data_IF_312236228057
#
_entry.id   IF_312236228057
#
_cell.length_a   1.000
_cell.length_b   1.000
_cell.length_c   1.000
_cell.angle_alpha   90.00
_cell.angle_beta   90.00
_cell.angle_gamma   90.00
#
_symmetry.space_group_name_H-M   'P 1'
#
loop_
_entity.id
_entity.type
_entity.pdbx_description
1 polymer ?
#
# COMPACT_ATOMS: atom_id res chain seq x y z
N UNK A 1 -48.55 -61.39 -5.03
CA UNK A 1 -48.73 -59.82 -6.23
C UNK A 1 -50.93 -60.47 -6.23
N UNK A 2 -51.17 -58.78 -5.84
CA UNK A 2 -50.74 -57.58 -5.67
C UNK A 2 -50.35 -57.56 -4.38
N UNK A 3 -49.76 -57.00 -3.26
CA UNK A 3 -48.76 -56.28 -3.27
C UNK A 3 -48.61 -54.68 -3.44
N UNK A 4 -48.55 -54.23 -2.72
CA UNK A 4 -47.73 -53.86 -1.46
C UNK A 4 -47.55 -52.26 -1.02
N UNK A 5 -47.58 -52.52 0.68
CA UNK A 5 -47.19 -51.05 1.12
C UNK A 5 -47.24 -49.89 1.47
N UNK A 6 -47.41 -48.92 2.76
CA UNK A 6 -46.89 -49.08 3.84
C UNK A 6 -46.83 -48.25 4.62
N UNK A 7 -47.39 -47.83 5.74
CA UNK A 7 -47.35 -47.06 6.62
C UNK A 7 -46.21 -46.04 6.69
N UNK A 8 -46.20 -44.93 7.63
CA UNK A 8 -45.45 -44.78 8.90
C UNK A 8 -46.14 -43.70 9.74
N UNK A 9 -46.06 -43.77 11.13
CA UNK A 9 -46.86 -42.86 12.16
C UNK A 9 -46.48 -41.86 13.00
N UNK A 10 -46.68 -40.68 13.09
CA UNK A 10 -46.64 -39.24 13.74
C UNK A 10 -46.77 -40.08 15.42
N UNK A 11 -46.03 -39.34 16.45
CA UNK A 11 -45.96 -39.42 17.64
C UNK A 11 -44.79 -38.97 18.38
N UNK A 12 -45.57 -37.30 18.79
CA UNK A 12 -45.49 -37.40 20.10
C UNK A 12 -44.53 -37.31 20.98
N UNK A 13 -44.72 -35.92 21.79
CA UNK A 13 -43.79 -35.57 22.48
C UNK A 13 -43.36 -36.24 23.99
N UNK A 14 -42.29 -35.99 24.53
CA UNK A 14 -42.61 -35.75 25.91
C UNK A 14 -40.63 -35.64 26.55
N UNK A 15 -40.34 -34.74 27.28
CA UNK A 15 -39.45 -33.73 28.18
C UNK A 15 -38.29 -35.12 28.21
N UNK A 16 -36.92 -34.53 28.60
CA UNK A 16 -35.81 -35.45 29.69
C UNK A 16 -34.46 -34.80 29.45
N UNK A 17 -34.53 -33.46 30.36
CA UNK A 17 -33.23 -33.57 31.33
C UNK A 17 -31.69 -33.31 30.29
N UNK A 18 -31.55 -32.30 30.78
CA UNK A 18 -29.86 -32.19 30.76
C UNK A 18 -29.04 -33.67 31.01
N UNK A 19 -28.79 -33.97 29.62
CA UNK A 19 -27.13 -34.59 29.64
C UNK A 19 -26.66 -34.68 28.45
N UNK A 20 -25.70 -34.04 28.18
CA UNK A 20 -25.24 -33.88 26.76
C UNK A 20 -24.06 -32.19 26.32
N UNK A 21 -23.24 -32.02 27.17
CA UNK A 21 -22.10 -31.03 27.00
C UNK A 21 -20.80 -32.35 27.49
N UNK A 22 -20.46 -33.02 26.84
CA UNK A 22 -19.00 -33.63 27.06
C UNK A 22 -18.74 -34.26 25.22
N UNK A 23 -18.16 -33.64 24.36
CA UNK A 23 -17.28 -33.90 22.86
C UNK A 23 -16.51 -33.20 23.29
N UNK A 24 -14.89 -34.06 23.73
CA UNK A 24 -13.69 -33.82 23.66
C UNK A 24 -13.48 -33.00 22.50
N UNK A 25 -12.59 -31.64 22.81
CA UNK A 25 -12.32 -30.87 22.22
C UNK A 25 -10.72 -31.43 22.36
N UNK A 26 -10.05 -32.20 21.53
CA UNK A 26 -8.91 -32.37 21.35
C UNK A 26 -8.01 -31.19 20.81
N UNK A 27 -8.37 -29.92 21.48
CA UNK A 27 -7.54 -28.75 21.24
C UNK A 27 -6.20 -29.07 21.07
N UNK A 28 -5.46 -29.35 19.60
CA UNK A 28 -4.47 -29.46 19.38
C UNK A 28 -3.56 -28.06 19.98
N UNK A 29 -2.69 -27.56 21.17
CA UNK A 29 -2.25 -26.49 21.18
C UNK A 29 -1.71 -26.45 20.36
N UNK A 30 -1.99 -25.34 19.47
CA UNK A 30 -1.26 -24.52 18.30
C UNK A 30 -0.29 -23.82 18.44
N UNK A 31 -0.35 -23.09 20.30
CA UNK A 31 1.03 -22.36 20.66
C UNK A 31 1.52 -23.36 21.24
N UNK A 32 1.94 -24.81 21.25
CA UNK A 32 2.86 -25.74 22.12
C UNK A 32 3.66 -26.10 20.12
N UNK A 33 2.95 -26.19 19.42
CA UNK A 33 3.46 -26.41 18.20
C UNK A 33 4.27 -25.24 17.21
N UNK A 34 3.69 -23.96 17.71
CA UNK A 34 4.48 -22.58 17.09
C UNK A 34 5.75 -22.75 17.98
N UNK A 35 5.74 -23.47 19.44
CA UNK A 35 6.73 -22.91 20.21
C UNK A 35 8.03 -23.88 19.49
N UNK A 36 7.72 -24.96 19.25
CA UNK A 36 8.59 -26.10 19.02
C UNK A 36 8.84 -25.79 17.84
N UNK A 37 8.44 -25.11 16.44
CA UNK A 37 8.75 -24.27 15.21
C UNK A 37 10.07 -22.99 15.71
N UNK A 38 9.41 -22.33 16.08
CA UNK A 38 10.50 -21.00 16.79
C UNK A 38 11.43 -21.84 17.62
N UNK A 39 11.44 -22.63 18.53
CA UNK A 39 12.68 -23.27 18.84
C UNK A 39 14.21 -24.07 17.87
N UNK A 40 13.54 -24.23 17.51
CA UNK A 40 14.10 -25.16 16.29
C UNK A 40 14.51 -23.73 14.63
N UNK A 41 14.51 -22.66 15.13
CA UNK A 41 14.58 -21.96 14.50
C UNK A 41 15.78 -21.03 14.67
N UNK A 42 15.60 -20.78 16.30
CA UNK A 42 16.30 -20.01 17.57
C UNK A 42 17.84 -20.72 17.24
N UNK A 43 18.02 -21.98 17.46
CA UNK A 43 18.76 -23.16 17.41
C UNK A 43 20.09 -22.33 16.58
N UNK A 44 19.35 -21.42 15.43
CA UNK A 44 20.59 -21.15 14.88
C UNK A 44 20.96 -19.52 14.79
N UNK A 45 20.45 -19.00 16.05
CA UNK A 45 20.18 -17.62 16.25
C UNK A 45 21.13 -17.12 17.35
N UNK A 46 21.56 -18.16 18.66
CA UNK A 46 22.67 -17.86 18.90
C UNK A 46 23.65 -16.33 18.72
N UNK A 47 23.25 -15.41 19.63
CA UNK A 47 24.23 -14.60 20.23
C UNK A 47 23.73 -12.69 20.14
N UNK A 48 22.74 -12.31 20.70
CA UNK A 48 22.46 -11.21 21.04
C UNK A 48 22.77 -11.01 22.78
N UNK A 49 23.29 -10.36 23.26
CA UNK A 49 23.77 -10.43 24.94
C UNK A 49 23.30 -9.04 24.95
N UNK A 50 22.52 -9.04 25.81
CA UNK A 50 22.18 -8.07 26.51
C UNK A 50 22.97 -7.73 28.00
N UNK A 51 23.28 -6.16 27.82
CA UNK A 51 24.06 -6.00 29.51
C UNK A 51 23.43 -4.51 29.83
N UNK A 52 22.67 -4.53 31.07
CA UNK A 52 22.58 -3.69 31.90
C UNK A 52 23.26 -3.27 33.04
N UNK A 53 23.70 -1.54 32.89
CA UNK A 53 24.48 -1.22 33.96
C UNK A 53 23.63 -0.74 34.87
N UNK A 54 23.19 -0.74 36.20
CA UNK A 54 22.76 -0.07 37.21
C UNK A 54 24.00 0.12 38.05
N UNK A 55 23.90 1.49 39.02
CA UNK A 55 24.56 1.92 39.64
C UNK A 55 24.75 3.71 39.31
N UNK A 56 24.49 4.75 40.35
CA UNK A 56 24.29 4.83 42.16
C UNK A 56 24.68 6.14 42.34
N UNK A 57 23.85 6.90 43.17
CA UNK A 57 24.19 7.97 44.04
C UNK A 57 25.05 8.01 44.97
N UNK A 58 26.13 9.09 44.69
CA UNK A 58 26.66 9.62 45.89
C UNK A 58 27.11 10.68 45.64
N UNK A 59 26.85 11.72 46.95
CA UNK A 59 27.14 12.95 47.12
C UNK A 59 28.40 13.80 47.58
N UNK A 60 28.69 14.96 47.57
CA UNK A 60 29.33 16.22 48.10
C UNK A 60 31.02 16.87 47.01
N UNK A 61 30.59 18.44 47.51
CA UNK A 61 31.98 18.89 47.78
C UNK A 61 32.60 19.71 46.79
N UNK A 62 32.03 21.10 46.72
CA UNK A 62 32.81 22.44 46.35
C UNK A 62 33.97 22.52 45.62
N UNK A 63 34.69 24.02 45.10
CA UNK A 63 35.25 24.61 44.82
C UNK A 63 35.42 25.04 43.34
N UNK A 64 35.94 25.90 43.18
CA UNK A 64 36.13 26.58 41.46
C UNK A 64 37.26 26.75 41.40
N UNK A 65 37.78 26.27 39.68
CA UNK A 65 38.36 27.72 38.93
C UNK A 65 38.93 26.95 37.54
N UNK A 66 38.95 27.72 36.80
CA UNK A 66 40.21 28.05 35.13
C UNK A 66 40.33 26.31 34.17
N UNK A 67 39.49 26.95 32.96
CA UNK A 67 40.09 26.58 32.19
C UNK A 67 41.22 25.83 31.87
N UNK A 68 40.57 24.85 31.17
CA UNK A 68 41.82 23.89 30.21
C UNK A 68 40.56 23.24 29.44
N UNK A 69 40.61 23.18 28.18
CA UNK A 69 39.95 22.52 26.96
C UNK A 69 40.75 21.30 26.97
N UNK A 70 39.56 20.11 27.34
CA UNK A 70 40.42 18.96 27.22
C UNK A 70 38.85 18.77 25.91
N UNK A 71 39.87 17.88 24.98
CA UNK A 71 39.13 17.49 23.56
C UNK A 71 38.05 16.32 23.94
N UNK A 72 37.10 16.63 23.40
CA UNK A 72 35.94 15.92 23.59
C UNK A 72 36.03 14.77 22.53
N UNK A 73 36.24 13.21 23.34
CA UNK A 73 36.93 12.47 22.64
C UNK A 73 35.78 11.77 21.75
N UNK A 74 35.40 11.63 20.21
CA UNK A 74 34.65 11.24 19.16
C UNK A 74 33.99 10.14 20.02
N UNK A 75 32.75 9.78 20.37
CA UNK A 75 31.98 8.70 20.34
C UNK A 75 32.79 7.16 19.71
N UNK A 76 32.51 6.27 20.00
CA UNK A 76 33.10 5.14 18.69
C UNK A 76 32.07 4.89 18.08
N UNK A 77 32.17 5.32 16.94
CA UNK A 77 31.25 5.04 15.40
C UNK A 77 31.10 3.87 15.00
N UNK A 78 30.45 3.33 16.02
CA UNK A 78 30.02 1.41 16.23
C UNK A 78 29.95 0.96 14.61
N UNK A 79 31.16 0.74 13.72
CA UNK A 79 31.44 0.16 12.36
C UNK A 79 30.25 -1.11 12.22
N UNK A 80 29.49 -1.22 11.38
CA UNK A 80 28.51 -2.43 10.95
C UNK A 80 29.25 -2.94 11.09
N UNK A 81 29.24 -4.66 11.53
CA UNK A 81 30.09 -5.69 10.83
C UNK A 81 30.36 -6.19 9.53
N UNK A 82 31.26 -6.47 8.89
CA UNK A 82 31.40 -6.64 7.50
C UNK A 82 30.80 -7.76 7.18
N UNK A 83 30.22 -8.71 7.84
CA UNK A 83 29.47 -9.37 7.65
C UNK A 83 27.71 -8.98 8.19
N UNK A 84 27.45 -8.35 8.53
CA UNK A 84 26.30 -7.05 8.21
C UNK A 84 25.85 -6.17 6.93
N UNK A 85 27.11 -5.57 6.82
CA UNK A 85 27.42 -4.92 5.82
C UNK A 85 26.85 -5.95 4.26
N UNK A 86 27.50 -7.17 4.32
CA UNK A 86 27.75 -8.17 2.99
C UNK A 86 26.17 -8.39 2.80
N UNK A 87 25.25 -9.03 4.50
CA UNK A 87 23.89 -9.12 4.43
C UNK A 87 23.28 -8.50 3.67
N UNK A 88 23.25 -6.95 3.99
CA UNK A 88 22.40 -5.98 3.86
C UNK A 88 22.36 -5.73 1.83
N UNK A 89 23.64 -5.67 1.87
CA UNK A 89 24.50 -5.65 0.57
C UNK A 89 23.13 -6.80 -0.63
N UNK A 90 23.35 -8.17 0.04
CA UNK A 90 23.04 -9.18 -0.78
C UNK A 90 21.46 -9.48 -0.72
N UNK A 91 20.89 -8.79 0.52
CA UNK A 91 19.18 -8.36 0.51
C UNK A 91 18.82 -7.38 -0.44
N UNK A 92 19.61 -6.36 -0.68
CA UNK A 92 19.31 -5.20 -1.71
C UNK A 92 19.45 -5.83 -3.40
N UNK A 93 20.44 -6.86 -3.60
CA UNK A 93 20.84 -7.08 -4.89
C UNK A 93 19.31 -7.92 -4.73
N UNK A 94 19.04 -9.12 -4.29
CA UNK A 94 18.26 -9.67 -4.15
C UNK A 94 16.52 -9.11 -5.09
N UNK A 95 16.24 -8.28 -3.97
CA UNK A 95 15.00 -7.62 -4.07
C UNK A 95 15.01 -6.75 -5.33
N UNK A 96 16.37 -6.23 -5.86
CA UNK A 96 16.75 -5.65 -7.27
C UNK A 96 16.71 -6.63 -8.14
N UNK A 97 17.13 -7.76 -8.10
CA UNK A 97 16.78 -8.62 -9.05
C UNK A 97 15.56 -9.49 -9.08
N UNK A 98 14.95 -9.98 -7.89
CA UNK A 98 13.85 -10.66 -8.09
C UNK A 98 12.67 -10.05 -7.25
N UNK A 99 12.30 -8.36 -7.05
CA UNK A 99 11.68 -8.16 -6.35
C UNK A 99 11.59 -8.20 -4.91
N UNK A 100 10.32 -7.56 -4.32
CA UNK A 100 10.25 -8.36 -2.74
C UNK A 100 9.79 -9.67 -2.45
N UNK A 101 10.09 -10.49 -1.57
CA UNK A 101 9.06 -11.84 -1.07
C UNK A 101 9.35 -11.25 0.49
N UNK A 102 7.99 -11.84 1.30
CA UNK A 102 7.83 -11.45 2.54
C UNK A 102 8.94 -13.09 3.08
N UNK A 103 9.22 -12.53 4.61
CA UNK A 103 10.30 -13.64 4.81
C UNK A 103 9.25 -14.21 6.00
N UNK A 104 9.05 -15.57 6.34
CA UNK A 104 8.57 -16.30 7.25
C UNK A 104 7.90 -16.09 8.85
N UNK A 105 8.86 -14.82 8.92
CA UNK A 105 7.97 -14.11 10.41
C UNK A 105 7.20 -13.35 9.74
N UNK A 106 7.22 -12.54 8.97
CA UNK A 106 6.48 -11.69 8.23
C UNK A 106 4.86 -12.44 7.52
N UNK A 107 4.86 -13.96 7.35
CA UNK A 107 3.81 -14.33 7.03
C UNK A 107 3.30 -14.96 8.52
N UNK A 108 3.90 -14.99 9.58
CA UNK A 108 3.31 -15.20 10.87
C UNK A 108 2.87 -14.51 11.22
N UNK A 109 3.72 -13.24 11.65
CA UNK A 109 3.43 -12.12 12.50
C UNK A 109 2.57 -11.29 11.83
N UNK A 110 2.25 -10.74 10.67
CA UNK A 110 1.42 -9.85 9.82
C UNK A 110 0.49 -10.32 9.41
N UNK A 111 0.61 -11.53 8.62
CA UNK A 111 -0.66 -11.81 7.88
C UNK A 111 -1.12 -13.08 8.72
N UNK A 112 -1.16 -14.48 9.51
CA UNK A 112 -1.94 -14.83 10.26
C UNK A 112 -2.82 -14.34 11.14
N UNK A 113 -2.13 -13.61 11.58
CA UNK A 113 -2.38 -12.61 12.72
C UNK A 113 -3.40 -11.13 12.86
N UNK A 114 -3.57 -11.17 11.35
CA UNK A 114 -3.94 -9.57 10.58
C UNK A 114 -5.42 -9.55 10.94
N UNK A 115 -6.30 -8.53 11.50
CA UNK A 115 -7.64 -8.24 11.82
C UNK A 115 -8.08 -8.00 11.01
N UNK A 116 -9.00 -8.65 10.31
CA UNK A 116 -9.78 -7.89 8.83
C UNK A 116 -11.00 -7.31 9.24
N UNK A 117 -10.92 -5.99 8.01
CA UNK A 117 -12.01 -5.27 7.89
C UNK A 117 -13.21 -5.72 6.91
N UNK A 118 -14.08 -6.34 7.03
CA UNK A 118 -15.13 -6.91 5.89
C UNK A 118 -15.50 -5.63 5.78
N UNK A 119 -15.56 -4.99 4.45
CA UNK A 119 -16.52 -4.28 3.78
C UNK A 119 -17.57 -4.16 3.35
N UNK A 120 -18.69 -4.03 3.02
CA UNK A 120 -20.37 -4.05 2.54
C UNK A 120 -20.48 -4.03 0.97
N UNK A 121 -19.06 -4.32 0.28
CA UNK A 121 -19.04 -4.06 -1.28
C UNK A 121 -18.91 -5.64 -1.83
N UNK A 122 -19.66 -5.15 -3.33
CA UNK A 122 -18.98 -6.70 -4.37
C UNK A 122 -18.05 -5.66 -5.12
N UNK A 123 -16.70 -6.26 -5.04
CA UNK A 123 -15.73 -4.89 -6.25
C UNK A 123 -15.59 -5.37 -7.50
N UNK A 124 -16.76 -6.62 -7.78
CA UNK A 124 -17.19 -7.21 -9.20
C UNK A 124 -17.92 -6.24 -9.72
N UNK A 125 -18.68 -5.20 -9.10
CA UNK A 125 -19.49 -4.54 -9.75
C UNK A 125 -18.94 -2.60 -9.68
N UNK A 126 -17.31 -2.76 -9.51
CA UNK A 126 -16.84 -1.56 -9.07
C UNK A 126 -16.74 -1.12 -10.94
N UNK A 127 -16.54 0.35 -11.03
CA UNK A 127 -16.85 0.58 -12.61
C UNK A 127 -15.10 0.74 -13.43
N UNK A 128 -14.88 -0.38 -14.02
CA UNK A 128 -13.71 -0.22 -14.63
C UNK A 128 -14.62 -0.17 -15.91
N UNK A 129 -13.46 0.58 -16.58
CA UNK A 129 -13.78 0.12 -17.68
C UNK A 129 -13.90 -0.64 -19.22
N UNK A 130 -14.15 -0.71 -20.15
CA UNK A 130 -13.97 -1.68 -21.22
C UNK A 130 -12.10 -1.95 -21.27
N UNK A 131 -12.12 -3.21 -21.47
CA UNK A 131 -10.68 -4.00 -21.53
C UNK A 131 -10.39 -3.85 -19.98
N UNK A 132 -10.88 -2.82 -19.14
CA UNK A 132 -9.90 -2.52 -17.89
C UNK A 132 -8.81 -2.21 -17.28
N UNK A 133 -8.37 -1.95 -18.48
CA UNK A 133 -6.80 -0.78 -18.47
C UNK A 133 -7.54 0.38 -17.87
N UNK A 134 -8.65 0.44 -17.42
CA UNK A 134 -8.90 1.86 -16.84
C UNK A 134 -10.00 2.12 -16.06
N UNK A 135 -10.49 3.52 -15.43
CA UNK A 135 -11.91 3.07 -14.76
C UNK A 135 -12.91 4.07 -15.58
N UNK A 136 -14.39 4.26 -15.23
CA UNK A 136 -14.77 5.50 -15.52
C UNK A 136 -14.91 6.14 -14.85
N UNK A 137 -15.16 7.62 -15.29
CA UNK A 137 -15.32 8.68 -14.52
C UNK A 137 -16.48 8.81 -13.81
N UNK A 138 -16.21 9.40 -11.96
CA UNK A 138 -17.58 9.88 -11.53
C UNK A 138 -18.17 11.08 -12.17
N UNK A 139 -19.34 10.51 -11.94
CA UNK A 139 -20.44 11.06 -12.44
C UNK A 139 -20.84 12.49 -11.43
N UNK A 140 -20.25 13.17 -11.08
CA UNK A 140 -20.70 14.20 -9.89
C UNK A 140 -20.00 15.59 -10.67
N UNK A 141 -20.82 16.79 -9.79
CA UNK A 141 -20.57 18.00 -10.21
C UNK A 141 -19.10 18.38 -8.95
N UNK A 142 -18.23 19.70 -9.92
CA UNK A 142 -17.45 20.02 -9.74
C UNK A 142 -17.77 20.13 -7.33
N UNK A 143 -18.89 20.87 -7.47
CA UNK A 143 -19.66 21.27 -6.00
C UNK A 143 -19.16 20.15 -5.23
N UNK A 144 -19.89 18.89 -5.63
CA UNK A 144 -20.21 17.97 -4.78
C UNK A 144 -18.91 16.45 -4.49
N UNK A 145 -17.63 17.03 -6.16
CA UNK A 145 -16.22 16.62 -5.34
C UNK A 145 -15.82 17.15 -4.54
N UNK A 146 -15.61 18.53 -4.75
CA UNK A 146 -14.78 19.54 -3.73
C UNK A 146 -15.24 19.19 -2.59
N UNK A 147 -16.88 19.22 -2.15
CA UNK A 147 -16.96 19.44 -0.60
C UNK A 147 -16.25 18.76 0.03
N UNK A 148 -16.33 19.34 1.33
CA UNK A 148 -15.42 19.30 2.94
C UNK A 148 -16.70 17.95 3.64
N UNK A 149 -15.96 16.80 3.74
CA UNK A 149 -16.92 15.70 4.74
C UNK A 149 -15.95 15.77 5.81
N UNK A 150 -16.35 15.76 7.27
CA UNK A 150 -15.82 15.63 8.50
C UNK A 150 -16.03 14.01 8.93
N UNK A 151 -14.98 13.18 9.48
CA UNK A 151 -15.46 11.58 9.91
C UNK A 151 -16.94 11.54 10.66
N UNK A 152 -17.18 12.79 11.37
CA UNK A 152 -18.21 13.04 12.17
C UNK A 152 -19.53 12.58 11.26
N UNK A 153 -19.88 13.80 10.68
CA UNK A 153 -20.57 13.65 9.01
C UNK A 153 -21.08 12.47 8.69
N UNK A 154 -19.99 11.81 8.03
CA UNK A 154 -19.89 10.61 7.54
C UNK A 154 -20.36 9.30 7.71
N UNK A 155 -20.07 9.52 9.77
CA UNK A 155 -20.56 8.36 10.18
C UNK A 155 -22.17 8.60 10.86
N UNK A 156 -22.21 9.60 11.13
CA UNK A 156 -23.97 10.15 11.98
C UNK A 156 -24.50 10.08 10.86
N UNK A 157 -24.58 11.18 9.45
CA UNK A 157 -25.37 11.20 8.62
C UNK A 157 -25.52 10.12 7.10
N UNK A 158 -24.41 9.25 6.93
CA UNK A 158 -24.09 8.88 5.86
C UNK A 158 -23.96 6.99 6.09
N UNK A 159 -23.89 7.06 7.26
CA UNK A 159 -23.44 5.29 7.42
C UNK A 159 -22.32 4.62 7.01
N UNK A 160 -21.04 6.00 7.23
CA UNK A 160 -20.08 5.19 6.92
C UNK A 160 -20.06 4.68 8.23
N UNK A 161 -18.26 3.31 8.34
CA UNK A 161 -17.80 2.85 9.47
C UNK A 161 -16.53 3.56 9.87
N UNK A 162 -16.30 4.07 10.88
CA UNK A 162 -15.08 5.10 11.54
C UNK A 162 -14.10 3.75 11.18
N UNK A 163 -12.87 3.30 10.86
CA UNK A 163 -12.03 2.69 10.98
C UNK A 163 -10.56 3.18 12.62
N UNK A 164 -10.58 3.55 13.58
CA UNK A 164 -9.53 3.30 14.06
C UNK A 164 -8.19 2.93 13.68
N UNK A 165 -6.95 3.49 13.52
CA UNK A 165 -6.17 2.50 13.01
C UNK A 165 -4.98 3.80 13.48
N UNK A 166 -3.88 3.17 14.44
CA UNK A 166 -2.58 3.50 13.97
C UNK A 166 -1.64 3.66 13.54
N UNK A 167 -1.78 2.99 12.27
CA UNK A 167 -0.54 3.09 11.52
C UNK A 167 0.31 2.11 11.42
N UNK A 168 0.38 1.27 12.46
CA UNK A 168 1.74 -0.04 12.98
C UNK A 168 1.40 -1.04 12.06
N UNK A 169 0.54 -1.41 12.98
CA UNK A 169 -0.05 -2.94 12.48
C UNK A 169 -0.86 -2.91 11.03
N UNK A 170 -0.54 -4.05 9.94
CA UNK A 170 -1.71 -4.16 8.94
C UNK A 170 -2.77 -4.41 9.35
N UNK A 171 -3.86 -4.05 8.41
CA UNK A 171 -5.65 -4.31 8.47
C UNK A 171 -5.71 -4.40 7.00
N UNK A 172 -6.03 -5.86 6.55
CA UNK A 172 -6.67 -6.29 5.33
C UNK A 172 -8.36 -5.64 5.00
N UNK A 173 -8.41 -4.79 3.94
CA UNK A 173 -9.97 -4.84 3.42
C UNK A 173 -10.41 -5.39 2.79
N UNK A 174 -11.62 -6.43 3.18
CA UNK A 174 -11.94 -7.47 2.41
C UNK A 174 -13.70 -7.15 2.06
N UNK A 175 -13.68 -7.77 0.54
CA UNK A 175 -15.26 -7.17 0.06
C UNK A 175 -16.16 -8.65 0.35
N UNK A 176 -17.33 -8.54 -0.09
CA UNK A 176 -18.22 -9.78 0.50
C UNK A 176 -17.99 -10.85 0.11
N UNK A 177 -16.73 -11.48 -0.49
CA UNK A 177 -16.58 -12.59 -1.41
C UNK A 177 -15.02 -12.72 -0.52
N UNK A 178 -14.87 -12.24 0.57
CA UNK A 178 -13.26 -12.25 1.55
C UNK A 178 -12.04 -12.23 0.73
N UNK A 179 -12.08 -11.46 -0.77
CA UNK A 179 -10.75 -11.10 -1.35
C UNK A 179 -10.45 -9.63 -0.85
N UNK A 180 -9.07 -9.80 -0.46
CA UNK A 180 -8.66 -8.49 -0.13
C UNK A 180 -8.20 -7.42 -1.03
N UNK A 181 -9.30 -6.07 -1.37
CA UNK A 181 -9.26 -5.40 -2.18
C UNK A 181 -8.41 -4.26 -2.06
N UNK A 182 -8.46 -3.96 -0.64
CA UNK A 182 -7.44 -3.10 -0.04
C UNK A 182 -6.58 -3.08 1.44
N UNK A 183 -5.93 -2.63 1.70
CA UNK A 183 -4.89 -3.12 2.97
C UNK A 183 -4.65 -1.77 3.55
N UNK A 184 -4.65 -1.54 4.87
CA UNK A 184 -4.22 -0.98 5.78
C UNK A 184 -3.18 -1.27 6.23
N UNK A 185 -1.43 -0.92 5.60
CA UNK A 185 -0.75 -1.49 5.53
C UNK A 185 0.83 -1.32 6.21
N UNK A 186 0.03 -0.07 7.45
CA UNK A 186 0.77 0.19 8.41
C UNK A 186 2.38 0.77 7.97
N UNK A 187 3.15 0.09 8.70
CA UNK A 187 4.42 1.01 8.69
C UNK A 187 5.55 -0.30 9.48
N UNK A 188 6.83 -0.48 9.01
CA UNK A 188 7.44 -1.22 9.12
C UNK A 188 7.64 -1.26 10.93
N UNK A 189 8.02 -2.61 11.40
CA UNK A 189 8.28 -2.20 13.14
C UNK A 189 10.42 -1.95 13.02
N UNK A 190 10.45 -0.99 12.52
CA UNK A 190 11.64 -0.15 12.87
C UNK A 190 11.87 0.94 13.13
N UNK A 191 12.45 1.15 14.32
CA UNK A 191 12.33 2.28 15.22
C UNK A 191 12.82 3.90 14.50
N UNK A 192 13.58 3.31 13.57
CA UNK A 192 14.46 4.31 12.50
C UNK A 192 13.40 4.66 11.76
N UNK A 193 12.21 4.39 11.29
CA UNK A 193 11.30 4.35 10.10
C UNK A 193 10.68 5.67 10.67
N UNK A 194 10.56 6.28 11.50
CA UNK A 194 9.19 7.37 11.68
C UNK A 194 10.35 8.64 11.38
N UNK A 195 11.80 8.72 12.04
CA UNK A 195 12.91 9.71 11.22
C UNK A 195 12.82 9.54 9.74
N UNK A 196 12.94 8.76 9.43
CA UNK A 196 13.01 8.72 8.14
C UNK A 196 11.53 9.06 7.17
N UNK A 197 10.87 8.84 7.88
CA UNK A 197 9.20 9.93 7.54
C UNK A 197 9.75 11.15 7.32
N UNK A 198 9.96 11.74 8.56
CA UNK A 198 10.06 13.14 9.14
C UNK A 198 11.30 13.42 7.81
N UNK A 199 12.51 13.08 7.56
CA UNK A 199 13.20 13.58 6.57
C UNK A 199 12.65 13.52 5.17
N UNK A 200 12.20 12.64 4.81
CA UNK A 200 11.07 13.09 3.55
C UNK A 200 10.07 14.16 3.54
N UNK A 201 9.55 14.14 4.62
CA UNK A 201 8.69 15.12 4.48
C UNK A 201 9.28 16.72 4.64
N UNK A 202 10.14 17.01 5.53
CA UNK A 202 11.36 17.76 5.48
C UNK A 202 11.85 18.43 3.96
N UNK A 203 12.23 17.19 3.61
CA UNK A 203 12.93 17.13 1.96
C UNK A 203 11.72 17.58 1.11
N UNK A 204 10.40 16.82 0.70
CA UNK A 204 9.22 17.20 0.23
C UNK A 204 8.96 18.84 0.34
N UNK A 205 8.77 19.23 1.94
CA UNK A 205 8.97 20.64 1.68
C UNK A 205 10.05 21.34 1.37
N UNK A 206 11.24 21.38 1.85
CA UNK A 206 11.94 22.15 1.16
C UNK A 206 12.33 22.53 -0.07
N UNK A 207 11.92 21.20 -1.37
CA UNK A 207 11.57 21.29 -2.28
C UNK A 207 10.23 21.90 -3.14
N UNK A 208 9.51 21.64 -2.32
CA UNK A 208 8.27 22.48 -2.34
C UNK A 208 8.17 24.46 -2.73
N UNK A 209 9.17 24.63 -1.79
CA UNK A 209 9.56 25.93 -1.83
C UNK A 209 10.43 26.64 -2.54
N UNK A 210 11.69 25.50 -2.98
CA UNK A 210 12.24 25.77 -4.21
C UNK A 210 11.73 25.94 -5.39
N UNK A 211 10.98 25.01 -6.02
CA UNK A 211 10.42 24.58 -7.08
C UNK A 211 9.13 25.84 -6.95
N UNK A 212 9.40 26.56 -8.60
CA UNK A 212 8.60 27.30 -9.17
C UNK A 212 7.37 27.27 -10.33
N UNK A 213 6.29 26.56 -8.49
CA UNK A 213 4.87 25.49 -9.18
C UNK A 213 3.94 26.93 -9.88
N UNK A 214 3.26 26.45 -11.02
CA UNK A 214 2.72 27.26 -11.72
C UNK A 214 1.23 26.82 -11.40
N UNK A 215 0.31 28.08 -11.58
CA UNK A 215 -0.98 27.46 -10.90
C UNK A 215 -1.82 26.80 -11.48
N UNK A 216 -1.71 25.68 -12.61
CA UNK A 216 -1.98 24.70 -13.00
C UNK A 216 -1.47 23.80 -12.43
N UNK A 217 -0.82 23.39 -12.04
CA UNK A 217 0.17 22.78 -10.57
C UNK A 217 -0.50 22.52 -9.42
N UNK A 218 -1.18 23.67 -9.09
CA UNK A 218 -1.65 24.17 -7.74
C UNK A 218 -3.17 23.49 -7.80
N UNK A 219 -3.64 23.88 -9.13
CA UNK A 219 -5.17 24.01 -9.26
C UNK A 219 -5.55 22.69 -9.85
N UNK A 220 -6.01 21.58 -9.37
CA UNK A 220 -5.98 20.16 -10.38
C UNK A 220 -7.83 19.60 -9.72
N UNK A 221 -7.96 19.11 -10.48
CA UNK A 221 -9.15 18.08 -10.17
C UNK A 221 -9.57 17.18 -9.28
N UNK A 222 -8.13 17.19 -8.43
CA UNK A 222 -8.02 16.26 -7.43
C UNK A 222 -7.83 17.10 -5.85
N UNK A 223 -7.66 18.58 -5.63
CA UNK A 223 -7.15 19.65 -5.09
C UNK A 223 -6.91 20.65 -5.13
N UNK A 224 -6.18 21.29 -4.10
CA UNK A 224 -6.09 23.09 -4.32
C UNK A 224 -4.68 22.77 -4.00
N UNK A 225 -3.34 22.03 -4.30
CA UNK A 225 -2.37 21.76 -3.80
C UNK A 225 -0.89 21.65 -4.90
N UNK A 226 0.12 21.88 -5.44
CA UNK A 226 1.32 21.24 -5.72
C UNK A 226 1.63 19.75 -6.16
N UNK A 227 1.53 19.02 -6.91
CA UNK A 227 1.58 17.93 -7.50
C UNK A 227 2.59 17.43 -8.75
N UNK A 228 3.36 16.80 -7.89
CA UNK A 228 4.42 16.40 -9.56
C UNK A 228 4.10 15.03 -9.74
N UNK A 229 4.16 14.26 -10.86
CA UNK A 229 4.07 12.48 -11.39
C UNK A 229 5.57 12.54 -12.15
N UNK A 230 6.46 11.54 -11.15
CA UNK A 230 6.97 11.35 -12.50
C UNK A 230 7.21 9.35 -12.37
N UNK A 231 8.09 9.09 -13.90
CA UNK A 231 7.70 7.52 -14.31
C UNK A 231 7.60 7.14 -15.39
N UNK A 232 7.48 5.52 -15.26
CA UNK A 232 6.85 5.64 -16.69
C UNK A 232 5.55 5.48 -17.02
N UNK A 233 5.01 6.02 -18.01
CA UNK A 233 3.75 5.89 -18.42
C UNK A 233 3.84 6.00 -19.80
N UNK A 234 2.20 5.15 -20.69
CA UNK A 234 1.40 5.02 -21.28
C UNK A 234 0.14 6.05 -21.58
N UNK A 235 -0.23 6.83 -22.42
CA UNK A 235 -0.71 7.77 -22.43
C UNK A 235 -1.48 8.65 -23.17
N UNK A 236 -2.45 9.59 -22.68
CA UNK A 236 -2.34 10.96 -23.62
C UNK A 236 -1.96 11.11 -25.32
N UNK A 237 -1.83 9.94 -26.39
CA UNK A 237 -1.78 10.30 -27.19
C UNK A 237 0.12 9.37 -27.83
N UNK A 238 0.59 9.18 -26.41
CA UNK A 238 2.19 9.24 -26.95
C UNK A 238 1.99 7.39 -27.69
N UNK A 239 2.83 7.43 -28.50
CA UNK A 239 3.72 5.97 -29.35
C UNK A 239 3.97 4.89 -28.35
N UNK A 240 5.13 5.18 -27.56
CA UNK A 240 4.87 4.29 -27.11
C UNK A 240 5.73 4.76 -25.45
N UNK A 241 5.51 3.76 -24.60
CA UNK A 241 5.95 3.40 -22.77
C UNK A 241 6.97 4.89 -22.94
N UNK A 242 6.91 5.66 -21.81
CA UNK A 242 8.34 6.35 -21.80
C UNK A 242 8.29 6.77 -20.18
N UNK A 243 9.19 7.48 -19.66
CA UNK A 243 9.20 8.57 -18.23
C UNK A 243 8.24 10.07 -19.18
N UNK A 244 7.38 10.40 -17.97
CA UNK A 244 6.87 11.69 -17.52
C UNK A 244 7.43 13.12 -18.16
N UNK A 245 7.49 13.65 -18.50
CA UNK A 245 8.19 14.71 -19.03
C UNK A 245 8.15 15.57 -18.13
N UNK A 246 9.73 15.49 -17.28
CA UNK A 246 9.34 16.40 -15.92
C UNK A 246 9.76 18.21 -15.83
N UNK A 247 9.43 18.40 -17.02
CA UNK A 247 9.92 19.93 -17.33
C UNK A 247 10.73 20.36 -16.87
N UNK A 248 10.66 22.10 -15.92
CA UNK A 248 10.82 22.51 -15.70
C UNK A 248 11.47 22.33 -13.76
N UNK A 249 10.93 20.98 -13.75
CA UNK A 249 10.70 19.86 -12.50
C UNK A 249 12.17 19.29 -12.17
N UNK A 250 13.08 18.81 -12.81
CA UNK A 250 13.50 18.30 -13.37
C UNK A 250 14.79 17.56 -12.00
N UNK A 251 15.26 18.63 -11.70
CA UNK A 251 15.98 19.05 -10.74
C UNK A 251 15.42 18.07 -9.39
N UNK A 252 14.69 18.59 -8.80
CA UNK A 252 13.50 18.50 -7.88
C UNK A 252 12.71 17.06 -7.95
N UNK A 253 12.70 16.83 -9.12
CA UNK A 253 12.09 15.18 -9.06
C UNK A 253 13.52 14.06 -9.18
N UNK A 254 14.54 14.35 -9.10
CA UNK A 254 16.15 14.22 -9.23
C UNK A 254 16.47 14.02 -7.75
N UNK A 255 16.51 15.06 -7.06
CA UNK A 255 16.05 15.23 -4.97
C UNK A 255 15.15 13.95 -5.24
N UNK A 256 14.64 14.18 -4.51
CA UNK A 256 13.29 13.41 -4.49
C UNK A 256 13.32 11.84 -4.55
N UNK A 257 13.99 11.60 -5.54
CA UNK A 257 14.06 10.25 -6.84
C UNK A 257 15.41 9.34 -5.51
N UNK A 258 16.18 10.30 -5.21
CA UNK A 258 17.71 10.48 -5.00
C UNK A 258 17.56 10.13 -3.34
N UNK A 259 16.45 10.34 -2.73
CA UNK A 259 16.51 10.90 -1.54
C UNK A 259 16.30 9.73 -1.03
N UNK A 260 17.37 8.92 -0.15
CA UNK A 260 17.26 7.90 0.64
C UNK A 260 16.10 7.47 1.47
N UNK A 261 15.57 8.38 2.03
CA UNK A 261 14.09 8.04 2.94
C UNK A 261 13.14 8.17 1.95
N UNK A 262 12.87 8.59 0.99
CA UNK A 262 11.91 8.40 -0.23
C UNK A 262 12.06 7.20 -0.76
N UNK A 263 13.22 6.62 -1.27
CA UNK A 263 13.29 5.44 -1.71
C UNK A 263 12.76 4.33 -0.53
N UNK A 264 12.89 4.51 0.62
CA UNK A 264 12.74 3.57 2.25
C UNK A 264 11.23 3.36 1.74
N UNK A 265 10.35 4.71 2.21
CA UNK A 265 9.35 4.74 2.18
C UNK A 265 8.65 3.72 0.55
N UNK A 266 9.50 3.98 -0.24
CA UNK A 266 8.51 3.40 -1.65
C UNK A 266 9.08 1.88 -1.94
N UNK A 267 10.12 1.53 -1.02
CA UNK A 267 10.24 0.12 -1.18
C UNK A 267 9.90 -0.63 0.01
N UNK A 268 9.00 -0.07 1.31
CA UNK A 268 7.90 -0.28 2.20
C UNK A 268 6.59 -0.60 1.44
N UNK A 269 6.37 0.30 0.81
CA UNK A 269 4.40 -0.06 -0.04
C UNK A 269 5.30 -0.84 -1.05
N UNK A 270 5.99 -0.98 -2.22
CA UNK A 270 6.41 -2.37 -2.57
C UNK A 270 6.35 -3.83 -2.00
N UNK A 271 6.86 -3.58 -1.08
CA UNK A 271 7.11 -4.85 -0.37
C UNK A 271 5.42 -5.09 0.75
N UNK A 272 4.75 -4.22 1.06
CA UNK A 272 3.35 -4.34 1.11
C UNK A 272 2.53 -5.27 0.00
N UNK A 273 2.78 -4.72 -1.33
CA UNK A 273 2.26 -4.83 -2.23
C UNK A 273 2.77 -6.41 -2.61
N UNK A 274 3.79 -6.44 -2.58
CA UNK A 274 3.93 -8.08 -2.82
C UNK A 274 3.11 -9.19 -1.83
N UNK A 275 3.35 -8.55 -0.08
CA UNK A 275 2.74 -9.59 0.86
C UNK A 275 1.36 -9.41 0.45
N UNK A 276 0.63 -8.21 0.43
CA UNK A 276 -0.83 -8.67 0.48
C UNK A 276 -1.91 -8.52 -1.24
N UNK A 277 -0.59 -8.84 -2.06
CA UNK A 277 -1.41 -9.43 -3.41
C UNK A 277 -0.38 -9.47 -4.57
N UNK A 278 0.08 -10.51 -4.35
CA UNK A 278 1.00 -11.97 -4.66
C UNK A 278 0.96 -11.90 -5.70
N UNK A 279 -0.25 -12.42 -6.26
CA UNK A 279 -0.65 -12.28 -7.77
C UNK A 279 -1.10 -11.55 -8.66
N UNK A 280 -0.66 -10.72 -8.08
CA UNK A 280 -1.09 -8.53 -8.97
C UNK A 280 0.48 -8.62 -8.95
N UNK A 281 1.30 -8.76 -7.85
CA UNK A 281 2.17 -8.01 -7.80
C UNK A 281 3.13 -8.65 -8.86
N UNK A 282 3.53 -10.01 -9.13
CA UNK A 282 3.94 -10.83 -10.01
C UNK A 282 3.56 -10.59 -11.36
N UNK A 283 2.09 -10.12 -11.87
CA UNK A 283 1.42 -9.12 -12.75
C UNK A 283 2.20 -7.95 -13.48
N UNK A 284 2.39 -7.36 -12.55
CA UNK A 284 2.90 -6.09 -12.64
C UNK A 284 4.47 -6.53 -12.97
N UNK A 285 5.29 -7.10 -11.96
CA UNK A 285 6.40 -7.32 -12.48
C UNK A 285 7.20 -7.70 -13.45
N UNK A 286 6.31 -8.57 -14.50
CA UNK A 286 5.80 -9.22 -15.67
C UNK A 286 6.10 -8.24 -16.86
N UNK A 287 5.19 -7.34 -16.89
CA UNK A 287 4.72 -6.49 -17.25
C UNK A 287 5.39 -5.69 -17.58
N UNK A 288 6.42 -4.76 -16.55
CA UNK A 288 6.78 -3.90 -16.46
C UNK A 288 8.83 -4.31 -17.07
N UNK A 289 8.89 -5.18 -16.83
CA UNK A 289 10.15 -6.14 -17.12
C UNK A 289 9.99 -6.32 -18.77
N UNK A 290 9.03 -6.15 -19.32
CA UNK A 290 8.92 -6.24 -20.82
C UNK A 290 8.62 -4.93 -21.43
N UNK A 291 8.51 -3.70 -20.71
CA UNK A 291 8.18 -2.47 -20.64
C UNK A 291 9.91 -2.12 -20.98
N UNK A 292 10.84 -2.29 -19.82
CA UNK A 292 12.01 -2.05 -19.44
C UNK A 292 12.81 -2.78 -20.48
N UNK A 293 12.63 -4.11 -21.04
CA UNK A 293 13.38 -4.57 -22.39
C UNK A 293 12.72 -4.12 -23.31
N UNK A 294 11.89 -3.62 -23.75
CA UNK A 294 11.29 -2.76 -25.21
C UNK A 294 12.14 -1.47 -25.22
N UNK A 295 12.37 -0.96 -23.84
CA UNK A 295 12.27 0.94 -23.98
C UNK A 295 13.67 1.05 -24.25
N UNK A 296 14.41 0.14 -22.76
CA UNK A 296 15.40 0.97 -21.97
C UNK A 296 15.13 1.61 -20.79
N UNK A 297 14.17 1.89 -20.79
CA UNK A 297 13.96 2.85 -19.46
C UNK A 297 13.91 1.99 -17.98
N UNK A 298 14.28 2.69 -17.23
CA UNK A 298 14.28 2.56 -16.05
C UNK A 298 13.24 2.59 -14.65
N UNK A 299 12.90 1.66 -13.63
CA UNK A 299 12.47 1.86 -12.38
C UNK A 299 12.15 3.24 -12.06
N UNK A 300 11.25 3.89 -10.87
CA UNK A 300 11.51 5.27 -10.13
C UNK A 300 12.30 4.53 -9.12
N UNK A 301 12.43 3.64 -8.49
CA UNK A 301 12.71 3.26 -7.65
C UNK A 301 14.05 1.34 -7.65
N UNK A 302 14.93 1.30 -7.23
CA UNK A 302 15.16 -0.40 -7.51
C UNK A 302 14.36 -1.41 -7.03
N UNK A 303 14.03 -2.28 -7.96
CA UNK A 303 12.85 -3.58 -7.37
C UNK A 303 11.88 -2.99 -6.90
N UNK A 304 10.98 -2.04 -7.38
CA UNK A 304 9.75 -1.73 -7.29
C UNK A 304 8.83 -2.40 -8.18
N UNK A 305 7.73 -2.66 -8.41
CA UNK A 305 6.76 -3.03 -9.36
C UNK A 305 6.22 -2.17 -9.80
N UNK A 306 6.07 -0.45 -9.39
CA UNK A 306 5.19 0.42 -9.63
C UNK A 306 6.02 1.40 -11.03
N UNK A 307 4.77 1.35 -11.33
CA UNK A 307 5.84 2.26 -13.04
C UNK A 307 6.10 4.00 -12.97
N UNK A 308 5.04 4.66 -11.83
CA UNK A 308 4.71 6.26 -12.05
C UNK A 308 4.70 6.04 -10.24
N UNK A 309 5.01 7.14 -9.92
CA UNK A 309 4.74 7.68 -8.48
C UNK A 309 4.18 9.20 -8.91
N UNK A 310 3.62 9.84 -7.62
CA UNK A 310 3.48 11.28 -7.78
C UNK A 310 3.76 11.49 -5.81
N UNK A 311 3.89 12.56 -6.18
CA UNK A 311 4.11 13.74 -4.91
C UNK A 311 2.80 14.52 -4.81
N UNK A 312 2.36 15.28 -3.37
CA UNK A 312 1.67 15.92 -3.23
C UNK A 312 2.17 16.79 -2.09
N UNK A 313 2.83 17.88 -2.59
CA UNK A 313 3.84 18.92 -1.54
C UNK A 313 3.37 19.50 -0.31
N UNK A 314 1.83 19.58 -0.44
CA UNK A 314 1.37 20.24 1.13
C UNK A 314 1.28 21.94 0.63
N UNK A 315 1.39 22.43 1.81
CA UNK A 315 1.23 22.16 2.98
C UNK A 315 0.53 21.54 3.85
N UNK A 316 -1.00 21.56 3.23
CA UNK A 316 -2.38 20.89 3.33
C UNK A 316 -2.82 20.06 2.41
N UNK A 317 -2.07 18.96 2.38
CA UNK A 317 -3.26 18.39 0.98
C UNK A 317 -4.13 17.69 1.62
N UNK A 318 -5.20 18.46 0.90
CA UNK A 318 -6.51 17.89 0.85
C UNK A 318 -7.42 17.73 -0.58
N UNK A 319 -7.02 15.87 -0.48
CA UNK A 319 -7.78 15.40 -1.71
C UNK A 319 -9.03 15.82 -1.84
N UNK A 320 -9.97 16.43 -2.95
CA UNK A 320 -11.40 16.18 -3.60
C UNK A 320 -11.92 14.81 -3.95
N UNK A 321 -13.06 14.64 -3.61
CA UNK A 321 -13.65 12.99 -4.33
C UNK A 321 -13.34 12.86 -5.64
N UNK A 322 -12.23 11.81 -5.79
CA UNK A 322 -11.90 11.92 -7.52
C UNK A 322 -11.61 9.86 -7.32
N UNK A 323 -11.68 9.32 -8.79
CA UNK A 323 -11.01 8.51 -8.97
C UNK A 323 -9.55 8.55 -10.37
N UNK A 324 -8.63 7.81 -9.62
CA UNK A 324 -7.54 7.70 -10.64
C UNK A 324 -7.82 6.88 -11.70
N UNK A 325 -8.72 7.35 -12.39
CA UNK A 325 -9.25 6.44 -13.70
C UNK A 325 -8.59 6.07 -14.66
N UNK A 326 -7.42 6.62 -15.15
CA UNK A 326 -6.24 5.80 -15.83
C UNK A 326 -5.21 4.96 -15.36
N UNK A 327 -5.50 4.55 -13.82
CA UNK A 327 -4.38 3.64 -13.09
C UNK A 327 -5.17 2.17 -13.68
N UNK A 328 -4.19 1.24 -13.54
CA UNK A 328 -5.06 -0.28 -14.17
C UNK A 328 -6.18 -0.26 -13.12
N UNK A 329 -6.58 -0.61 -13.79
CA UNK A 329 -8.56 -0.65 -13.15
C UNK A 329 -8.98 -1.77 -12.29
N UNK A 330 -8.08 -3.12 -11.91
CA UNK A 330 -7.90 -4.19 -10.87
C UNK A 330 -6.40 -3.98 -9.91
N UNK A 331 -5.79 -2.60 -10.22
CA UNK A 331 -4.48 -2.38 -10.13
C UNK A 331 -4.64 -1.57 -8.55
N UNK A 332 -3.56 -1.87 -7.56
CA UNK A 332 -3.16 -1.15 -6.17
C UNK A 332 -2.27 0.03 -6.60
N UNK A 333 -2.44 0.34 -5.83
CA UNK A 333 -1.88 2.02 -5.62
C UNK A 333 -1.34 2.17 -4.46
N UNK A 334 -0.16 2.35 -3.88
CA UNK A 334 0.73 2.46 -2.73
C UNK A 334 0.60 4.42 -2.17
N UNK A 335 -0.05 4.40 -1.04
CA UNK A 335 -0.13 5.74 -0.76
C UNK A 335 0.19 5.98 0.86
N UNK A 336 1.33 6.76 1.15
CA UNK A 336 1.77 7.27 1.87
C UNK A 336 1.36 8.32 2.60
N UNK A 337 0.77 8.67 3.76
CA UNK A 337 0.60 9.81 4.39
C UNK A 337 1.59 10.33 5.04
N UNK A 338 2.49 11.67 5.28
CA UNK A 338 4.07 12.32 5.62
C UNK A 338 2.85 13.92 6.33
N UNK A 339 3.56 14.45 7.69
CA UNK A 339 3.63 15.60 8.00
C UNK A 339 3.09 15.63 9.22
N UNK A 340 2.89 16.40 9.94
CA UNK A 340 2.57 16.53 11.19
C UNK A 340 0.92 16.97 11.36
N UNK A 341 0.47 15.97 12.16
CA UNK A 341 -0.80 16.38 12.09
C UNK A 341 -1.86 14.92 13.05
N UNK A 342 -2.69 15.58 13.76
CA UNK A 342 -3.65 14.60 14.76
C UNK A 342 -4.38 13.46 13.42
N UNK A 343 -3.84 12.34 13.35
CA UNK A 343 -5.16 11.94 12.18
C UNK A 343 -5.89 10.96 13.23
N UNK A 344 -6.69 11.69 14.43
CA UNK A 344 -7.93 11.17 15.20
C UNK A 344 -8.57 12.48 14.74
N UNK A 345 -8.10 13.21 14.18
CA UNK A 345 -9.24 14.31 13.92
C UNK A 345 -9.31 14.47 13.04
N UNK A 346 -8.65 14.57 11.58
CA UNK A 346 -7.88 15.35 10.80
C UNK A 346 -7.25 14.12 9.48
N UNK A 347 -7.46 14.38 8.05
CA UNK A 347 -6.31 13.62 7.31
C UNK A 347 -6.87 12.19 6.92
N UNK A 348 -8.13 12.05 7.55
CA UNK A 348 -8.77 10.70 7.24
C UNK A 348 -8.85 10.09 6.05
N UNK A 349 -8.74 8.81 5.07
CA UNK A 349 -8.66 8.66 3.99
C UNK A 349 -10.20 8.14 4.25
N UNK A 350 -10.91 8.47 3.02
CA UNK A 350 -12.58 8.03 2.80
C UNK A 350 -12.44 7.20 1.62
N UNK A 351 -13.06 5.97 2.20
CA UNK A 351 -13.19 4.78 0.70
C UNK A 351 -14.72 4.78 0.34
N UNK A 352 -15.78 5.53 -0.24
CA UNK A 352 -16.59 5.37 -0.79
C UNK A 352 -17.45 4.58 -1.16
N UNK A 353 -17.32 3.75 -1.98
CA UNK A 353 -17.91 2.55 -2.26
C UNK A 353 -17.81 1.51 -1.17
N UNK A 354 -16.64 1.21 -0.48
CA UNK A 354 -16.54 0.52 1.12
C UNK A 354 -17.39 1.32 2.58
N UNK A 355 -17.88 2.41 2.07
CA UNK A 355 -18.43 3.18 2.86
C UNK A 355 -17.49 3.39 4.73
N UNK A 356 -15.94 3.70 4.52
CA UNK A 356 -15.02 3.47 5.43
C UNK A 356 -14.57 5.09 5.43
N UNK A 357 -14.46 5.44 6.93
CA UNK A 357 -13.33 6.69 6.80
C UNK A 357 -12.41 6.48 7.75
N UNK A 358 -11.28 5.85 7.42
CA UNK A 358 -10.47 5.39 8.40
C UNK A 358 -9.15 6.67 9.05
N UNK A 359 -9.02 6.40 10.25
CA UNK A 359 -7.86 7.08 10.56
C UNK A 359 -6.26 6.71 9.90
N UNK A 360 -5.76 7.92 9.23
CA UNK A 360 -4.50 7.63 8.47
C UNK A 360 -3.15 8.13 8.73
N UNK A 361 -2.66 7.65 9.62
CA UNK A 361 -1.54 8.54 10.43
C UNK A 361 -0.23 9.01 9.53
N UNK A 362 0.47 9.75 10.12
CA UNK A 362 1.29 10.07 9.21
C UNK A 362 3.22 9.24 9.29
N UNK A 363 3.34 8.69 8.55
CA UNK A 363 4.30 7.54 7.97
C UNK A 363 3.49 6.10 8.21
N UNK A 364 2.64 6.22 8.07
CA UNK A 364 1.61 4.97 7.86
C UNK A 364 1.52 4.88 6.63
N UNK A 365 1.37 4.11 5.32
CA UNK A 365 0.97 3.78 4.09
C UNK A 365 -0.24 2.08 3.95
N UNK A 366 -1.21 2.71 2.82
CA UNK A 366 -2.18 2.18 2.65
C UNK A 366 -1.83 1.60 1.13
N UNK A 367 -2.65 0.56 1.03
CA UNK A 367 -2.59 0.06 -0.67
C UNK A 367 -4.16 0.07 -1.30
N UNK A 368 -5.02 0.54 -2.23
CA UNK A 368 -6.25 0.73 -2.77
C UNK A 368 -6.06 0.91 -4.00
N UNK A 369 -7.38 0.46 -4.58
CA UNK A 369 -7.49 0.02 -5.93
C UNK A 369 -8.39 1.59 -6.52
N UNK A 370 -6.95 2.61 -6.50
CA UNK A 370 -7.56 4.06 -6.43
C UNK A 370 -8.56 4.61 -8.40
N UNK A 371 -7.94 3.52 -8.98
CA UNK A 371 -8.85 3.95 -9.87
C UNK A 371 -10.54 3.62 -10.06
N UNK A 372 -10.80 2.57 -9.45
CA UNK A 372 -12.29 1.88 -9.50
C UNK A 372 -13.07 2.25 -7.85
N UNK A 373 -11.99 2.74 -7.05
CA UNK A 373 -12.44 3.12 -5.37
C UNK A 373 -12.42 4.35 -5.73
N UNK A 374 -13.36 5.31 -5.15
CA UNK A 374 -13.87 7.02 -5.27
C UNK A 374 -13.13 6.88 -3.44
N UNK A 375 -12.26 7.75 -3.84
CA UNK A 375 -11.41 8.12 -2.74
C UNK A 375 -11.41 9.71 -2.81
N UNK A 376 -11.05 10.26 -1.34
CA UNK A 376 -10.56 11.50 -0.54
C UNK A 376 -9.92 11.40 0.53
N UNK A 377 -9.73 12.37 1.46
CA UNK A 377 -9.27 12.89 3.11
C UNK A 377 -10.08 13.77 3.18
N UNK A 378 -10.14 13.76 4.55
CA UNK A 378 -10.61 14.90 5.69
C UNK A 378 -9.82 15.96 5.53
N UNK A 379 -9.84 17.62 5.91
CA UNK A 379 -9.34 18.32 6.46
C UNK A 379 -8.15 17.60 7.42
N UNK A 380 -6.73 18.75 7.57
CA UNK A 380 -6.27 18.60 8.70
C UNK A 380 -6.73 19.81 9.42
N UNK A 381 -6.39 19.99 10.57
CA UNK A 381 -6.55 21.52 11.94
C UNK A 381 -5.52 22.33 10.91
N UNK A 382 -5.65 23.75 11.26
CA UNK A 382 -5.11 25.09 10.66
C UNK A 382 -3.55 24.98 10.33
N UNK A 383 -3.79 24.44 11.73
CA UNK A 383 -1.87 24.69 11.98
C UNK A 383 -1.42 23.60 11.50
N UNK A 384 -2.13 22.21 11.66
CA UNK A 384 -0.92 21.06 10.69
C UNK A 384 -0.54 21.42 9.26
N UNK A 385 0.37 20.39 8.91
CA UNK A 385 0.92 19.80 8.04
C UNK A 385 0.65 18.70 7.13
N UNK A 386 0.57 18.40 6.24
CA UNK A 386 0.10 16.99 5.67
C UNK A 386 0.95 17.34 4.11
N UNK A 387 1.64 16.40 3.91
CA UNK A 387 1.82 15.67 2.06
C UNK A 387 1.98 14.28 1.80
N UNK A 388 1.97 13.93 0.70
CA UNK A 388 1.44 12.20 0.28
C UNK A 388 2.25 12.04 -0.67
N UNK A 389 3.13 10.57 -0.63
CA UNK A 389 3.68 9.83 -1.69
C UNK A 389 2.77 8.72 -2.01
N UNK A 390 2.59 8.81 -3.40
CA UNK A 390 1.99 7.93 -4.30
C UNK A 390 3.16 7.14 -5.11
N UNK A 391 2.86 5.76 -5.14
CA UNK A 391 3.06 5.05 -6.04
C UNK A 391 2.33 4.06 -6.89
N UNK A 392 2.28 3.87 -7.82
CA UNK A 392 0.81 3.60 -8.77
C UNK A 392 1.53 2.92 -10.43
N UNK A 393 0.61 2.73 -11.07
CA UNK A 393 0.92 2.07 -12.91
C UNK A 393 0.00 2.34 -13.87
N UNK A 394 -0.34 3.61 -14.56
CA UNK A 394 -1.19 3.81 -15.42
C UNK A 394 -1.63 2.66 -16.36
N UNK A 395 -3.16 2.17 -16.34
CA UNK A 395 -3.55 1.19 -17.39
C UNK A 395 -2.93 1.13 -18.72
N UNK A 396 -3.02 1.97 -19.01
CA UNK A 396 -2.06 2.83 -20.56
C UNK A 396 -0.75 1.59 -20.94
N UNK A 397 0.12 1.62 -19.76
CA UNK A 397 1.11 0.73 -19.71
C UNK A 397 1.06 -0.95 -20.69
N UNK A 398 -0.04 -1.16 -19.33
CA UNK A 398 0.06 -2.77 -19.50
C UNK A 398 -1.08 -2.65 -20.89
N UNK A 399 -1.82 -1.93 -21.61
CA UNK A 399 -2.34 -2.12 -22.85
C UNK A 399 -1.40 -2.10 -24.14
N UNK A 400 -0.60 -1.20 -23.78
CA UNK A 400 0.62 -1.14 -25.35
C UNK A 400 1.53 -2.52 -24.88
N UNK A 401 2.03 -3.22 -23.53
CA UNK A 401 2.39 -4.19 -24.33
C UNK A 401 1.67 -5.02 -25.05
N UNK A 402 0.14 -5.22 -23.92
CA UNK A 402 -0.49 -6.34 -24.92
C UNK A 402 -1.01 -6.02 -26.41
N UNK A 403 -0.55 -4.75 -26.78
CA UNK A 403 -0.86 -4.55 -28.32
C UNK A 403 0.83 -4.38 -28.86
N UNK A 404 1.52 -5.63 -28.61
CA UNK A 404 2.55 -5.85 -29.34
C UNK A 404 3.73 -4.76 -29.25
N UNK A 405 3.21 -3.64 -28.05
CA UNK A 405 4.47 -2.10 -27.79
C UNK A 405 4.09 -1.21 -29.13
N UNK A 406 2.37 -1.15 -28.99
CA UNK A 406 1.89 -0.06 -30.17
C UNK A 406 0.45 0.29 -29.38
N UNK A 407 0.46 1.45 -30.30
CA UNK A 407 -0.89 2.46 -30.26
C UNK A 407 -2.17 1.37 -30.60
N UNK A 408 -3.38 1.02 -30.19
CA UNK A 408 -4.42 0.55 -30.51
C UNK A 408 -4.86 0.65 -31.89
N UNK A 409 -5.05 1.99 -32.13
CA UNK A 409 -5.20 2.52 -33.71
C UNK A 409 -4.17 1.59 -34.51
N UNK A 410 -2.58 2.05 -34.14
CA UNK A 410 -1.24 1.43 -34.73
C UNK A 410 -1.78 -0.62 -35.40
N UNK A 411 -1.74 -1.05 -33.94
CA UNK A 411 -2.34 -2.56 -33.58
C UNK A 411 -3.53 -2.28 -34.77
N UNK A 412 -4.50 -2.09 -35.14
CA UNK A 412 -5.95 -2.19 -35.70
C UNK A 412 -5.32 -2.00 -37.04
N UNK A 413 -4.22 -1.43 -37.86
CA UNK A 413 -3.64 -1.53 -39.01
C UNK A 413 -2.60 -2.10 -39.57
N UNK A 414 -1.79 -2.50 -38.35
CA UNK A 414 -0.73 -3.86 -38.61
C UNK A 414 -1.10 -5.19 -38.41
N UNK A 415 -1.63 -5.44 -37.43
CA UNK A 415 -2.04 -6.78 -36.99
C UNK A 415 -3.44 -7.10 -36.39
N UNK A 416 -4.33 -6.80 -37.76
CA UNK A 416 -5.70 -6.96 -36.94
C UNK A 416 -6.35 -8.32 -36.57
N UNK A 417 -5.36 -9.48 -36.93
CA UNK A 417 -5.81 -10.46 -35.98
C UNK A 417 -5.53 -10.35 -34.43
N UNK A 418 -4.40 -10.06 -34.25
CA UNK A 418 -4.16 -9.20 -32.52
C UNK A 418 -4.99 -8.44 -32.09
N UNK A 419 -5.21 -7.56 -32.95
CA UNK A 419 -6.62 -6.53 -32.43
C UNK A 419 -7.78 -7.22 -32.16
N UNK A 420 -8.21 -7.88 -33.16
CA UNK A 420 -9.31 -8.58 -32.77
C UNK A 420 -9.36 -9.89 -31.33
N UNK A 421 -8.16 -10.46 -30.95
CA UNK A 421 -7.79 -10.80 -29.98
C UNK A 421 -8.03 -10.42 -28.74
N UNK A 422 -7.61 -9.27 -29.01
CA UNK A 422 -7.27 -7.88 -27.87
C UNK A 422 -8.68 -7.68 -27.24
N UNK A 423 -9.63 -7.05 -28.42
CA UNK A 423 -11.01 -6.64 -28.38
C UNK A 423 -11.91 -8.19 -27.43
N UNK A 424 -11.49 -9.27 -27.69
CA UNK A 424 -12.51 -10.15 -27.39
C UNK A 424 -11.96 -10.54 -25.89
N UNK A 425 -10.27 -10.69 -25.64
CA UNK A 425 -10.20 -10.38 -24.12
C UNK A 425 -10.26 -9.14 -23.39
N UNK A 426 -10.76 -7.77 -23.55
CA UNK A 426 -11.46 -7.08 -23.43
C UNK A 426 -12.70 -7.16 -23.14
N UNK A 427 -13.42 -7.99 -23.06
CA UNK A 427 -14.78 -8.68 -22.52
C UNK A 427 -14.60 -9.26 -21.19
N UNK A 428 -13.37 -9.99 -20.70
CA UNK A 428 -13.46 -11.06 -19.61
C UNK A 428 -11.92 -10.41 -18.73
N UNK A 429 -11.38 -9.06 -19.40
CA UNK A 429 -9.72 -8.84 -18.62
C UNK A 429 -10.45 -8.35 -16.97
N UNK A 430 -11.77 -7.79 -16.74
CA UNK A 430 -12.05 -6.93 -15.95
C UNK A 430 -12.26 -8.59 -14.68
N UNK A 431 -12.81 -9.83 -15.06
CA UNK A 431 -12.56 -10.78 -14.21
C UNK A 431 -11.92 -11.74 -14.30
N UNK A 432 -10.80 -11.65 -14.97
CA UNK A 432 -9.71 -12.34 -14.79
C UNK A 432 -8.67 -11.18 -13.75
N UNK A 433 -8.51 -9.66 -14.13
CA UNK A 433 -8.03 -9.03 -13.26
C UNK A 433 -8.25 -9.41 -12.00
N UNK A 434 -9.79 -9.78 -11.68
CA UNK A 434 -10.25 -9.91 -10.40
C UNK A 434 -10.01 -10.92 -9.25
N UNK A 435 -9.29 -12.21 -10.29
CA UNK A 435 -9.01 -13.24 -9.69
C UNK A 435 -7.42 -13.13 -9.09
N UNK A 436 -6.59 -12.22 -9.72
CA UNK A 436 -5.22 -11.36 -9.09
C UNK A 436 -5.59 -10.64 -7.47
N UNK A 437 -6.92 -10.88 -7.40
CA UNK A 437 -6.94 -10.34 -5.97
C UNK A 437 -6.68 -11.76 -5.24
N UNK A 438 -6.16 -12.07 -4.01
CA UNK A 438 -5.99 -13.03 -2.93
C UNK A 438 -6.92 -13.01 -2.23
N UNK A 439 -7.73 -13.76 -1.60
CA UNK A 439 -8.51 -13.51 -0.43
C UNK A 439 -7.83 -14.34 0.69
N UNK A 440 -8.51 -13.47 1.67
CA UNK A 440 -7.69 -13.61 3.06
C UNK A 440 -7.66 -15.36 3.48
N UNK A 441 -8.13 -16.14 3.46
CA UNK A 441 -8.27 -17.77 3.30
C UNK A 441 -6.78 -18.41 2.88
N UNK A 442 -6.71 -17.57 1.71
CA UNK A 442 -6.30 -18.24 0.44
C UNK A 442 -4.53 -17.71 0.23
N UNK A 443 -4.28 -16.06 0.82
CA UNK A 443 -3.19 -15.53 0.76
C UNK A 443 -1.80 -16.18 1.26
N UNK A 444 -1.58 -16.80 2.48
CA UNK A 444 -0.59 -17.39 2.60
C UNK A 444 -0.29 -18.60 1.72
N UNK A 445 -1.20 -18.97 0.85
CA UNK A 445 -1.04 -20.06 -0.46
C UNK A 445 -0.66 -19.54 -1.46
N UNK A 446 -0.94 -17.94 -1.40
CA UNK A 446 -0.49 -17.28 -2.80
C UNK A 446 0.91 -17.00 -2.90
N UNK A 447 1.51 -16.84 -1.91
CA UNK A 447 2.77 -15.83 -1.48
C UNK A 447 3.73 -17.49 -1.57
#
# INVERSE_FOLDING_TARGET
MPAAQGLLHTGSRLDLTQQGRSTIEASINLSALIQEAVAKEDAFSEYDEVEQLQGGLHHEGCAASAFLTDAIEPEPQHTQSYRNAKRRASRKKRVQENGHAPSKRTKLEHIQLADAVQADVSIANLPAAEGAYGAKNLAESAASREHEYTAEELVAERGFRLVEWDGREAMPITDREGRIFAVLAGRPSDPTYGAACAAAFETISAERDKADFKREECNHRRGQFPALAFGLSQGNGQPSARRLNEGNHASTIRALQGHSSISRIASFGDAAFSTWAPKLYRFYGGYMARVEEKTGETRNFPGSVFACATVNFGPRVRTFKHRDVLNLAFGLCAITALGRFDHKKGGHVILWEAKLVVQFPPGSTILIPSATVTHSNTAIGEHETRASFTQYAGGGVFRWVDNEYQTFEALKKKNRAKYEENIEKNKTRWQEGLKLYSKLSELTADL
#
